data_IF_600599507699
#
_entry.id   IF_600599507699
#
_cell.length_a   1.000
_cell.length_b   1.000
_cell.length_c   1.000
_cell.angle_alpha   90.00
_cell.angle_beta   90.00
_cell.angle_gamma   90.00
#
_symmetry.space_group_name_H-M   'P 1'
#
loop_
_entity.id
_entity.type
_entity.pdbx_description
1 polymer ?
#
# COMPACT_ATOMS: atom_id res chain seq x y z
N UNK A 1 16.19 16.79 20.79
CA UNK A 1 14.90 16.37 21.04
C UNK A 1 14.76 14.86 21.29
N UNK A 2 14.26 14.21 22.12
CA UNK A 2 14.17 12.65 22.06
C UNK A 2 13.01 12.38 21.08
N UNK A 3 13.24 11.27 20.40
CA UNK A 3 12.54 10.09 19.30
C UNK A 3 12.02 9.41 20.06
N UNK A 4 10.28 9.02 20.06
CA UNK A 4 9.91 8.06 20.70
C UNK A 4 9.23 7.44 19.06
N UNK A 5 9.18 5.88 19.27
CA UNK A 5 8.85 4.72 18.74
C UNK A 5 7.88 4.55 19.15
N UNK A 6 6.30 4.65 18.43
CA UNK A 6 4.99 4.16 18.97
C UNK A 6 4.63 3.12 17.47
N UNK A 7 4.04 2.08 18.51
CA UNK A 7 3.16 0.41 17.62
C UNK A 7 1.47 0.68 17.53
N UNK A 8 0.49 1.31 16.60
CA UNK A 8 -0.58 1.23 16.55
C UNK A 8 -1.17 -0.16 16.16
N UNK A 9 -2.45 -0.17 16.67
CA UNK A 9 -3.32 -1.50 15.85
C UNK A 9 -3.93 -1.03 14.84
N UNK A 10 -4.17 -2.03 14.46
CA UNK A 10 -5.25 -1.86 12.78
C UNK A 10 -6.21 -0.74 12.79
N UNK A 11 -6.98 -1.45 14.02
CA UNK A 11 -8.32 -0.75 14.39
C UNK A 11 -7.98 0.51 14.99
N UNK A 12 -7.09 0.99 15.38
CA UNK A 12 -7.09 2.41 16.04
C UNK A 12 -6.85 2.98 14.74
N UNK A 13 -5.55 2.56 13.36
CA UNK A 13 -5.65 3.19 12.04
C UNK A 13 -7.00 3.64 11.93
N UNK A 14 -8.06 2.69 11.14
CA UNK A 14 -9.34 2.51 10.78
C UNK A 14 -9.92 3.54 11.96
N UNK A 15 -9.87 3.66 13.07
CA UNK A 15 -10.45 4.90 13.51
C UNK A 15 -9.99 6.23 13.28
N UNK A 16 -8.33 6.32 12.71
CA UNK A 16 -7.89 7.79 12.99
C UNK A 16 -8.24 8.09 11.24
N UNK A 17 -8.44 6.68 10.56
CA UNK A 17 -8.31 7.32 8.54
C UNK A 17 -9.70 6.55 8.59
N UNK A 18 -10.88 6.83 8.69
CA UNK A 18 -12.15 5.91 8.48
C UNK A 18 -12.23 5.58 6.85
N UNK A 19 -12.08 6.63 6.33
CA UNK A 19 -12.13 6.90 4.56
C UNK A 19 -10.98 6.44 3.73
N UNK A 20 -9.62 6.41 4.63
CA UNK A 20 -8.33 6.26 3.70
C UNK A 20 -7.79 4.92 5.16
N UNK A 21 -8.52 3.69 5.19
CA UNK A 21 -7.55 3.16 5.83
C UNK A 21 -6.38 2.35 5.87
N UNK A 22 -5.95 2.49 4.77
CA UNK A 22 -4.29 2.33 4.51
C UNK A 22 -3.69 0.84 4.84
N UNK A 23 -4.28 -0.41 5.57
CA UNK A 23 -4.19 -1.01 6.35
C UNK A 23 -4.14 -2.28 5.63
N UNK A 24 -4.03 -2.21 4.11
CA UNK A 24 -3.74 -3.16 3.20
C UNK A 24 -1.53 -3.37 3.23
N UNK A 25 -0.85 -2.71 3.31
CA UNK A 25 0.26 -2.40 3.65
C UNK A 25 0.73 -3.34 5.20
N UNK A 26 -0.18 -2.98 6.30
CA UNK A 26 0.05 -3.62 7.58
C UNK A 26 -0.60 -5.02 7.84
N UNK A 27 -1.66 -5.44 7.65
CA UNK A 27 -2.52 -6.47 7.41
C UNK A 27 -2.27 -7.86 6.80
N UNK A 28 -1.65 -7.65 6.40
CA UNK A 28 -0.94 -9.18 5.49
C UNK A 28 -2.41 -9.87 4.53
N UNK A 29 -3.24 -9.29 4.39
CA UNK A 29 -4.72 -9.47 3.98
C UNK A 29 -4.48 -9.24 2.06
N UNK A 30 -3.85 -10.45 1.24
CA UNK A 30 -3.89 -10.32 0.00
C UNK A 30 -4.79 -11.39 -0.39
N UNK A 31 -5.49 -10.68 -1.85
CA UNK A 31 -4.74 -9.74 -2.30
C UNK A 31 -5.56 -8.26 -2.40
N UNK A 32 -5.05 -7.28 -2.20
CA UNK A 32 -5.54 -5.97 -2.46
C UNK A 32 -6.27 -5.69 -3.29
N UNK A 33 -7.75 -5.48 -3.43
CA UNK A 33 -8.49 -4.91 -4.55
C UNK A 33 -7.46 -3.94 -5.64
N UNK A 34 -7.31 -4.48 -6.78
CA UNK A 34 -6.50 -3.59 -7.58
C UNK A 34 -4.89 -3.80 -7.50
N UNK A 35 -4.79 -4.18 -6.56
CA UNK A 35 -2.91 -4.40 -6.43
C UNK A 35 -2.18 -5.81 -7.40
N UNK A 36 -3.30 -6.23 -7.70
CA UNK A 36 -2.41 -7.77 -8.95
C UNK A 36 -2.49 -6.92 -10.29
N UNK A 37 -3.63 -5.77 -10.53
CA UNK A 37 -3.54 -5.07 -11.68
C UNK A 37 -2.05 -4.19 -11.99
N UNK A 38 -1.57 -3.56 -10.59
CA UNK A 38 -0.89 -2.90 -10.44
C UNK A 38 0.80 -3.48 -10.66
N UNK A 39 0.50 -4.59 -9.89
CA UNK A 39 1.89 -5.16 -10.51
C UNK A 39 1.78 -5.97 -11.49
N UNK A 40 0.89 -6.66 -12.48
CA UNK A 40 0.93 -6.41 -13.71
C UNK A 40 1.65 -5.54 -14.72
N UNK A 41 1.04 -4.15 -13.82
CA UNK A 41 1.52 -3.54 -14.93
C UNK A 41 3.06 -2.60 -14.87
N UNK A 42 3.50 -2.79 -13.60
CA UNK A 42 4.72 -2.86 -13.08
C UNK A 42 5.64 -3.79 -14.50
N UNK A 43 4.97 -4.91 -14.25
CA UNK A 43 6.07 -6.19 -15.14
C UNK A 43 6.05 -5.42 -15.87
N UNK A 44 5.11 -5.61 -16.76
CA UNK A 44 4.80 -5.10 -18.33
C UNK A 44 5.78 -4.17 -18.48
N UNK A 45 5.87 -2.77 -17.65
CA UNK A 45 6.86 -1.32 -17.59
C UNK A 45 8.07 -1.80 -17.63
N UNK A 46 8.91 -3.02 -16.34
CA UNK A 46 9.66 -3.48 -16.45
C UNK A 46 10.39 -4.14 -17.68
N UNK A 47 9.58 -4.96 -18.49
CA UNK A 47 9.78 -6.01 -19.34
C UNK A 47 10.13 -5.03 -21.01
N UNK A 48 9.08 -3.94 -21.65
CA UNK A 48 8.95 -2.93 -22.13
C UNK A 48 10.00 -1.90 -21.79
N UNK A 49 10.84 -1.63 -21.07
CA UNK A 49 11.83 -0.48 -20.79
C UNK A 49 11.40 0.57 -20.33
N UNK A 50 9.91 0.60 -20.30
CA UNK A 50 8.97 1.66 -20.10
C UNK A 50 9.50 2.71 -18.92
N UNK A 51 9.81 3.59 -18.60
CA UNK A 51 9.78 4.50 -17.14
C UNK A 51 8.76 5.24 -16.84
N UNK A 52 7.84 4.79 -16.35
CA UNK A 52 6.56 5.21 -16.16
C UNK A 52 6.12 4.97 -14.36
N UNK A 53 5.26 5.26 -13.96
CA UNK A 53 4.52 4.92 -12.87
C UNK A 53 3.35 3.70 -13.05
N UNK A 54 3.72 2.52 -12.45
CA UNK A 54 2.59 1.36 -12.34
C UNK A 54 0.96 2.01 -11.95
N UNK A 55 1.02 2.92 -10.87
CA UNK A 55 -0.61 3.23 -10.67
C UNK A 55 -0.38 4.86 -11.36
N UNK A 56 -1.49 5.47 -11.47
CA UNK A 56 -2.04 6.23 -11.84
C UNK A 56 -2.91 7.44 -10.93
#
# INVERSE_FOLDING_TARGET
>A
AQVQVLYQTLENLHKACPHHLGDWYFSGNYPTPGGNKVVNRAYMNWVEGKNQRAYV
#
